data_IF_207412538859
#
_entry.id   IF_207412538859
#
_cell.length_a   1.000
_cell.length_b   1.000
_cell.length_c   1.000
_cell.angle_alpha   90.00
_cell.angle_beta   90.00
_cell.angle_gamma   90.00
#
_symmetry.space_group_name_H-M   'P 1'
#
loop_
_entity.id
_entity.type
_entity.pdbx_description
1 polymer ?
#
# COMPACT_ATOMS: atom_id res chain seq x y z
N UNK A 1 -26.05 -29.72 45.46
CA UNK A 1 -25.38 -30.05 44.40
C UNK A 1 -24.83 -28.83 43.11
N UNK A 2 -23.46 -29.41 42.51
CA UNK A 2 -23.06 -27.94 42.04
C UNK A 2 -23.03 -28.50 40.43
N UNK A 3 -22.68 -26.58 39.58
CA UNK A 3 -22.78 -26.72 38.57
C UNK A 3 -21.65 -27.88 37.83
N UNK A 4 -21.89 -28.51 37.09
CA UNK A 4 -21.40 -29.23 35.83
C UNK A 4 -21.88 -28.83 34.26
N UNK A 5 -20.35 -28.62 33.78
CA UNK A 5 -20.91 -28.15 32.30
C UNK A 5 -21.09 -29.33 31.42
N UNK A 6 -22.14 -28.95 30.37
CA UNK A 6 -22.64 -30.64 29.70
C UNK A 6 -22.63 -30.15 28.17
N UNK A 7 -21.83 -30.38 27.36
CA UNK A 7 -21.79 -30.53 25.80
C UNK A 7 -23.13 -30.00 25.38
N UNK A 8 -23.05 -29.46 24.46
CA UNK A 8 -24.75 -29.31 23.50
C UNK A 8 -24.76 -30.34 22.75
N UNK A 9 -25.50 -31.43 23.03
CA UNK A 9 -25.62 -32.45 21.76
C UNK A 9 -26.10 -32.44 20.59
N UNK A 10 -27.45 -31.19 20.91
CA UNK A 10 -28.45 -30.77 19.64
C UNK A 10 -27.85 -29.53 18.67
N UNK A 11 -26.81 -28.91 18.88
CA UNK A 11 -25.87 -27.80 18.21
C UNK A 11 -26.94 -26.64 18.42
N UNK A 12 -27.63 -26.27 19.39
CA UNK A 12 -28.52 -25.06 20.24
C UNK A 12 -28.00 -23.75 19.60
N UNK A 13 -26.26 -24.28 20.35
CA UNK A 13 -25.55 -23.17 20.61
C UNK A 13 -24.59 -22.71 19.54
N UNK A 14 -24.69 -23.29 18.56
CA UNK A 14 -23.71 -23.37 17.18
C UNK A 14 -23.61 -22.03 16.74
N UNK A 15 -25.11 -21.54 16.40
CA UNK A 15 -25.44 -20.40 16.03
C UNK A 15 -25.23 -19.00 16.74
N UNK A 16 -25.03 -19.10 18.02
CA UNK A 16 -23.98 -18.43 18.83
C UNK A 16 -22.58 -18.14 18.67
N UNK A 17 -22.29 -17.44 17.74
CA UNK A 17 -20.82 -17.00 17.53
C UNK A 17 -20.25 -16.60 18.81
N UNK A 18 -18.99 -16.50 19.28
CA UNK A 18 -18.72 -16.18 20.67
C UNK A 18 -17.59 -14.90 20.52
N UNK A 19 -17.94 -13.39 20.51
CA UNK A 19 -16.58 -12.53 20.20
C UNK A 19 -15.65 -12.79 20.41
N UNK A 20 -15.12 -13.45 19.33
CA UNK A 20 -13.28 -14.12 19.71
C UNK A 20 -12.70 -15.12 18.57
N UNK A 21 -14.27 -15.40 17.70
CA UNK A 21 -13.86 -16.68 17.21
C UNK A 21 -12.55 -16.46 15.96
N UNK A 22 -12.03 -15.46 15.49
CA UNK A 22 -11.11 -15.76 14.90
C UNK A 22 -9.64 -15.19 15.56
N UNK A 23 -9.06 -16.40 15.68
CA UNK A 23 -7.52 -16.91 16.71
C UNK A 23 -6.94 -15.67 16.36
N UNK A 24 -6.12 -15.51 17.72
CA UNK A 24 -5.10 -14.25 17.77
C UNK A 24 -4.05 -13.83 16.71
N UNK A 25 -3.60 -15.33 16.32
CA UNK A 25 -2.61 -15.20 15.24
C UNK A 25 -2.95 -14.67 13.77
N UNK A 26 -4.23 -15.11 13.16
CA UNK A 26 -5.27 -14.92 12.32
C UNK A 26 -5.54 -13.23 11.93
N UNK A 27 -5.86 -12.51 13.29
CA UNK A 27 -5.85 -11.64 13.56
C UNK A 27 -5.04 -10.38 13.16
N UNK A 28 -3.49 -11.11 13.80
CA UNK A 28 -2.22 -10.69 13.69
C UNK A 28 -2.24 -10.26 12.19
N UNK A 29 -1.96 -11.15 11.50
CA UNK A 29 -1.64 -11.28 9.87
C UNK A 29 -2.64 -10.60 8.97
N UNK A 30 -4.08 -10.95 9.43
CA UNK A 30 -4.96 -9.67 8.97
C UNK A 30 -4.65 -7.90 9.07
N UNK A 31 -4.01 -7.85 9.94
CA UNK A 31 -3.69 -6.36 10.61
C UNK A 31 -2.71 -5.92 10.03
N UNK A 32 -2.09 -6.93 9.80
CA UNK A 32 -0.23 -6.37 9.29
C UNK A 32 -0.66 -6.44 7.57
N UNK A 33 -1.55 -7.32 6.51
CA UNK A 33 -1.42 -7.01 5.49
C UNK A 33 -2.24 -5.85 5.46
N UNK A 34 -3.31 -5.50 6.21
CA UNK A 34 -3.99 -3.77 6.14
C UNK A 34 -3.03 -2.46 6.27
N UNK A 35 -2.30 -2.74 7.02
CA UNK A 35 -0.88 -1.92 7.91
C UNK A 35 -0.28 -1.70 6.55
N UNK A 36 0.21 -2.95 5.54
CA UNK A 36 1.18 -2.80 5.30
C UNK A 36 0.78 -2.74 3.42
N UNK A 37 -0.58 -2.34 3.25
CA UNK A 37 -1.53 -1.94 2.33
C UNK A 37 -1.86 -0.21 1.99
N UNK A 38 -1.66 0.06 3.44
CA UNK A 38 -2.26 1.32 4.10
C UNK A 38 -0.85 2.27 3.79
N UNK A 39 0.68 1.78 4.25
CA UNK A 39 1.72 2.22 3.36
C UNK A 39 1.85 2.17 2.22
N UNK A 40 1.75 1.49 2.05
CA UNK A 40 1.84 1.18 0.19
C UNK A 40 1.12 2.53 -0.33
N UNK A 41 0.24 2.28 -0.43
CA UNK A 41 -0.98 3.82 -0.60
C UNK A 41 -0.36 4.77 0.10
N UNK A 42 0.34 5.00 0.93
CA UNK A 42 0.89 6.30 1.44
C UNK A 42 1.89 6.79 0.82
N UNK A 43 3.08 5.95 0.17
CA UNK A 43 4.33 6.04 -0.24
C UNK A 43 3.63 6.93 -2.03
N UNK A 44 2.74 5.62 -2.69
CA UNK A 44 1.91 5.62 -3.75
C UNK A 44 1.36 7.74 -3.68
N UNK A 45 1.10 8.07 -2.85
CA UNK A 45 0.30 9.29 -2.81
C UNK A 45 1.64 10.20 -2.64
N UNK A 46 2.78 9.95 -1.64
CA UNK A 46 3.91 10.80 -1.52
C UNK A 46 4.61 10.82 -2.69
N UNK A 47 4.64 10.05 -3.93
CA UNK A 47 5.41 10.11 -5.17
C UNK A 47 4.35 10.65 -6.23
N UNK A 48 3.24 10.47 -5.97
CA UNK A 48 2.45 11.42 -7.15
C UNK A 48 2.52 13.05 -6.73
N UNK A 49 2.22 13.51 -5.22
CA UNK A 49 2.68 15.15 -4.84
C UNK A 49 3.98 15.43 -5.51
N UNK A 50 4.88 14.21 -5.28
CA UNK A 50 6.14 14.49 -5.86
C UNK A 50 6.45 14.91 -7.01
N UNK A 51 5.74 14.04 -8.07
CA UNK A 51 5.83 13.62 -10.02
C UNK A 51 4.79 15.57 -9.92
N UNK A 52 3.79 16.04 -8.93
CA UNK A 52 3.01 17.15 -9.50
C UNK A 52 3.17 18.28 -9.33
N UNK A 53 3.90 18.02 -8.00
CA UNK A 53 4.85 19.45 -7.42
C UNK A 53 6.04 19.07 -8.98
N UNK A 54 6.76 18.52 -9.28
CA UNK A 54 7.67 18.87 -10.32
C UNK A 54 7.44 19.01 -11.65
N UNK A 55 6.31 18.82 -12.19
CA UNK A 55 5.46 19.39 -13.20
C UNK A 55 5.07 20.58 -13.44
N UNK A 56 6.13 21.21 -13.90
CA UNK A 56 6.02 22.63 -14.13
C UNK A 56 6.23 22.97 -15.48
N UNK A 57 4.67 22.08 -16.25
CA UNK A 57 4.83 22.12 -17.87
C UNK A 57 5.76 21.85 -18.31
N UNK A 58 6.60 20.88 -18.09
CA UNK A 58 7.51 19.74 -18.50
C UNK A 58 7.68 18.88 -17.73
N UNK A 59 7.27 17.12 -18.30
CA UNK A 59 7.54 16.18 -17.62
C UNK A 59 8.86 16.14 -16.43
N UNK A 60 8.53 15.54 -15.30
CA UNK A 60 9.63 15.52 -14.07
C UNK A 60 11.02 14.51 -14.59
N UNK A 61 12.21 14.80 -14.41
CA UNK A 61 13.29 13.99 -14.34
C UNK A 61 13.55 13.37 -13.16
N UNK A 62 13.95 12.15 -13.48
CA UNK A 62 14.51 11.08 -12.06
C UNK A 62 15.05 12.26 -10.80
N UNK A 63 16.37 13.10 -11.35
CA UNK A 63 16.95 13.63 -10.82
C UNK A 63 16.21 14.86 -9.97
N UNK A 64 15.10 15.16 -10.82
CA UNK A 64 14.28 16.49 -9.69
C UNK A 64 13.58 16.01 -8.46
N UNK A 65 12.93 14.75 -8.92
CA UNK A 65 12.27 14.21 -7.70
C UNK A 65 13.00 13.79 -6.65
N UNK A 66 14.34 13.13 -7.23
CA UNK A 66 15.38 13.01 -6.03
C UNK A 66 15.61 14.42 -5.31
N UNK A 67 15.64 15.51 -5.98
CA UNK A 67 16.01 16.67 -5.19
C UNK A 67 14.65 16.92 -4.41
N UNK A 68 13.54 16.69 -5.25
CA UNK A 68 12.37 17.01 -4.55
C UNK A 68 12.28 16.42 -2.95
N UNK A 69 12.50 14.84 -2.85
CA UNK A 69 12.67 14.52 -1.73
C UNK A 69 13.36 14.42 -0.68
N UNK A 70 14.88 14.89 -1.16
CA UNK A 70 15.60 15.52 -0.51
C UNK A 70 15.40 16.91 0.07
N UNK A 71 14.76 17.84 -0.52
CA UNK A 71 13.94 18.61 0.08
C UNK A 71 13.15 18.37 1.57
N UNK A 72 12.02 17.41 1.04
CA UNK A 72 11.43 17.25 2.00
C UNK A 72 12.11 16.37 2.92
N UNK A 73 13.12 16.09 3.55
CA UNK A 73 14.36 15.34 4.13
C UNK A 73 14.15 13.95 4.50
N UNK A 74 13.62 13.75 3.15
CA UNK A 74 13.47 12.15 2.85
C UNK A 74 14.96 11.91 1.31
N UNK A 75 15.89 11.50 2.17
CA UNK A 75 16.47 10.63 1.07
C UNK A 75 16.40 9.23 0.71
N UNK A 76 15.85 9.59 -0.59
CA UNK A 76 15.40 8.68 -1.74
C UNK A 76 16.88 8.46 -2.41
N UNK A 77 16.97 6.98 -2.89
CA UNK A 77 18.48 6.84 -4.01
C UNK A 77 17.17 6.81 -5.59
N UNK A 78 18.57 7.52 -6.51
CA UNK A 78 17.78 7.15 -7.85
C UNK A 78 17.00 5.60 -8.52
N UNK A 79 17.63 4.29 -7.69
CA UNK A 79 17.25 3.50 -7.94
C UNK A 79 15.93 3.10 -7.16
N UNK A 80 15.74 3.39 -6.16
CA UNK A 80 13.96 3.77 -5.66
C UNK A 80 13.26 4.31 -6.43
N UNK A 81 13.68 5.69 -7.02
CA UNK A 81 12.58 6.16 -7.83
C UNK A 81 12.49 5.14 -8.86
N UNK A 82 13.36 5.00 -9.60
CA UNK A 82 13.03 3.74 -10.93
C UNK A 82 11.96 2.65 -10.74
N UNK A 83 12.22 2.34 -9.00
CA UNK A 83 11.27 1.02 -9.07
C UNK A 83 9.82 1.50 -8.67
N UNK A 84 9.87 2.56 -8.23
CA UNK A 84 8.66 3.36 -7.84
C UNK A 84 7.77 3.64 -9.10
N UNK A 85 8.75 4.47 -10.03
CA UNK A 85 8.18 4.58 -11.40
C UNK A 85 7.26 3.15 -12.20
N UNK A 86 8.34 2.03 -12.07
CA UNK A 86 7.66 0.65 -12.64
C UNK A 86 6.01 0.06 -11.45
N UNK A 87 6.54 0.83 -10.49
CA UNK A 87 5.21 0.06 -9.32
C UNK A 87 3.98 1.25 -9.34
N UNK A 88 3.85 2.21 -10.08
CA UNK A 88 2.82 2.95 -9.62
C UNK A 88 2.57 3.22 -10.85
N UNK A 89 2.84 2.68 -12.04
CA UNK A 89 2.46 3.11 -13.54
C UNK A 89 2.95 4.13 -14.02
N UNK A 90 3.70 4.60 -14.08
CA UNK A 90 4.54 5.26 -15.12
C UNK A 90 6.29 4.90 -15.68
N UNK A 91 5.88 5.59 -16.89
CA UNK A 91 7.64 5.22 -17.47
C UNK A 91 8.31 6.31 -17.72
N UNK A 92 9.54 5.94 -18.15
CA UNK A 92 10.59 6.62 -18.33
C UNK A 92 11.01 6.60 -19.89
N UNK A 93 10.73 7.67 -20.17
CA UNK A 93 11.20 7.96 -21.64
C UNK A 93 12.21 9.26 -21.84
N UNK A 94 13.42 8.84 -22.34
CA UNK A 94 14.52 9.66 -22.60
C UNK A 94 15.00 10.76 -21.29
N UNK A 95 14.37 10.01 -20.08
CA UNK A 95 15.10 10.00 -19.32
C UNK A 95 14.09 11.35 -18.36
N UNK A 96 13.07 11.34 -19.22
CA UNK A 96 11.88 11.65 -18.75
C UNK A 96 10.24 10.75 -17.93
N UNK A 97 9.92 11.33 -16.53
CA UNK A 97 8.58 10.78 -15.89
C UNK A 97 7.58 10.87 -16.64
N UNK A 98 6.98 9.94 -18.01
CA UNK A 98 5.51 9.59 -18.09
C UNK A 98 4.55 8.62 -17.49
N UNK A 99 3.48 9.51 -17.37
CA UNK A 99 2.26 8.67 -16.64
C UNK A 99 1.86 8.10 -17.99
N UNK A 100 1.98 6.52 -17.59
CA UNK A 100 1.44 5.30 -19.02
C UNK A 100 -0.33 6.00 -18.40
N UNK A 101 -0.55 6.35 -18.90
CA UNK A 101 -1.78 6.43 -19.32
C UNK A 101 -2.32 5.56 -20.55
N UNK A 102 -2.71 4.30 -20.30
CA UNK A 102 -3.16 3.35 -21.11
C UNK A 102 -3.72 3.75 -22.34
N UNK A 103 -3.50 3.93 -23.38
CA UNK A 103 -3.78 4.52 -24.59
C UNK A 103 -3.29 3.11 -24.78
N UNK A 104 -4.84 2.19 -25.26
CA UNK A 104 -5.18 0.87 -26.00
C UNK A 104 -4.33 0.33 -26.94
N UNK A 105 -3.56 -1.14 -26.45
CA UNK A 105 -2.47 -1.20 -27.80
C UNK A 105 -3.55 -2.76 -28.06
N UNK A 106 -4.18 -2.70 -28.85
CA UNK A 106 -5.18 -3.84 -29.48
C UNK A 106 -4.57 -4.91 -29.31
#
# INVERSE_FOLDING_TARGET
QYPIHRVDDVGSLKDLQPPGETEPWKKAIEKRKESAQKERRSKEAQFEDAVNNCNFGEPPTVKDVVEWFGKSGKEVSERTIRDWIKRYGYVLQDGVIIKDSGDDHD
#
